data_IF_393198081441
#
_entry.id   IF_393198081441
#
_cell.length_a   1.000
_cell.length_b   1.000
_cell.length_c   1.000
_cell.angle_alpha   90.00
_cell.angle_beta   90.00
_cell.angle_gamma   90.00
#
_symmetry.space_group_name_H-M   'P 1'
#
loop_
_entity.id
_entity.type
_entity.pdbx_description
1 polymer ?
#
# COMPACT_ATOMS: atom_id res chain seq x y z
N UNK A 1 -23.71 -8.90 11.37
CA UNK A 1 -22.66 -8.26 10.63
C UNK A 1 -23.41 -7.75 9.37
N UNK A 2 -23.05 -7.06 8.69
CA UNK A 2 -23.55 -6.14 7.23
C UNK A 2 -22.40 -4.95 6.82
N UNK A 3 -22.46 -4.97 5.39
CA UNK A 3 -21.78 -4.14 4.35
C UNK A 3 -22.58 -2.59 4.19
N UNK A 4 -22.02 -1.71 4.77
CA UNK A 4 -22.81 -0.57 4.48
C UNK A 4 -21.55 0.64 4.04
N UNK A 5 -21.11 0.87 3.19
CA UNK A 5 -19.40 1.96 3.04
C UNK A 5 -18.33 1.56 3.77
N UNK A 6 -18.32 -0.15 3.87
CA UNK A 6 -17.52 -0.59 4.87
C UNK A 6 -18.12 -1.72 5.66
N UNK A 7 -17.05 -2.70 6.54
CA UNK A 7 -17.89 -4.05 6.83
C UNK A 7 -18.09 -3.80 8.34
N UNK A 8 -19.24 -3.94 8.57
CA UNK A 8 -20.10 -3.55 9.91
C UNK A 8 -20.28 -4.71 10.88
N UNK A 9 -19.97 -5.10 12.05
CA UNK A 9 -20.09 -6.26 13.25
C UNK A 9 -20.45 -5.83 14.35
N UNK A 10 -22.04 -5.72 14.64
CA UNK A 10 -22.35 -5.40 16.32
C UNK A 10 -22.09 -6.25 17.19
N UNK A 11 -21.17 -5.94 18.23
CA UNK A 11 -21.42 -6.48 19.55
C UNK A 11 -22.15 -6.36 20.47
N UNK A 12 -22.50 -6.93 21.45
CA UNK A 12 -23.61 -6.63 22.40
C UNK A 12 -23.84 -4.54 23.07
N UNK A 13 -22.51 -4.13 22.81
CA UNK A 13 -22.65 -2.91 23.61
C UNK A 13 -22.20 -1.95 21.98
N UNK A 14 -20.91 -2.53 21.52
CA UNK A 14 -20.38 -1.88 20.95
C UNK A 14 -20.33 -2.41 19.22
N UNK A 15 -19.79 -0.94 18.56
CA UNK A 15 -19.83 -1.61 16.91
C UNK A 15 -18.81 -1.34 16.26
N UNK A 16 -17.96 -2.54 15.78
CA UNK A 16 -16.43 -2.67 15.05
C UNK A 16 -17.21 -1.86 13.21
N UNK A 17 -16.40 -1.58 12.70
CA UNK A 17 -16.62 -0.79 11.78
C UNK A 17 -15.30 -1.21 10.91
N UNK A 18 -14.95 -1.46 9.84
CA UNK A 18 -13.25 -1.60 9.41
C UNK A 18 -13.84 -1.33 8.03
N UNK A 19 -12.70 -0.60 7.32
CA UNK A 19 -12.69 0.29 6.09
C UNK A 19 -14.03 1.07 5.64
N UNK A 20 -14.37 2.02 6.38
CA UNK A 20 -15.27 2.38 5.74
C UNK A 20 -15.15 3.81 4.99
N UNK A 21 -15.66 3.89 3.80
CA UNK A 21 -15.37 4.79 2.62
C UNK A 21 -16.53 6.14 3.24
N UNK A 22 -17.01 6.12 3.72
CA UNK A 22 -17.80 7.37 4.71
C UNK A 22 -17.98 7.01 5.76
N UNK A 23 -17.86 8.36 7.03
CA UNK A 23 -18.15 8.39 8.65
C UNK A 23 -19.54 9.07 8.51
N UNK A 24 -20.66 9.37 8.00
CA UNK A 24 -21.81 9.83 7.80
C UNK A 24 -22.94 8.89 8.86
N UNK A 25 -22.40 7.48 8.74
CA UNK A 25 -23.31 6.16 9.49
C UNK A 25 -22.87 6.05 10.27
N UNK A 26 -21.79 5.86 10.99
CA UNK A 26 -20.65 5.44 11.83
C UNK A 26 -20.99 5.57 13.41
N UNK A 27 -22.05 4.90 14.47
CA UNK A 27 -22.35 5.08 15.45
C UNK A 27 -21.35 6.26 16.09
N UNK A 28 -21.30 6.90 16.63
CA UNK A 28 -20.51 7.64 17.64
C UNK A 28 -19.23 6.97 18.84
N UNK A 29 -20.31 5.71 19.17
CA UNK A 29 -19.39 4.86 19.80
C UNK A 29 -18.47 3.86 19.26
N UNK A 30 -18.30 3.60 18.03
CA UNK A 30 -18.19 2.69 17.05
C UNK A 30 -16.14 2.62 17.14
N UNK A 31 -15.90 1.23 17.01
CA UNK A 31 -14.30 1.25 16.50
C UNK A 31 -14.15 1.20 15.24
N UNK A 32 -13.35 2.04 14.89
CA UNK A 32 -12.68 1.94 13.43
C UNK A 32 -11.73 1.42 13.16
N UNK A 33 -11.83 0.30 12.57
CA UNK A 33 -10.25 0.03 11.76
C UNK A 33 -10.22 0.48 10.61
N UNK A 34 -8.59 0.25 10.25
CA UNK A 34 -8.34 0.62 8.43
C UNK A 34 -7.02 -0.21 8.73
N UNK A 35 -7.42 -0.96 7.44
CA UNK A 35 -6.66 -2.23 7.08
C UNK A 35 -5.17 -1.75 6.28
N UNK A 36 -5.17 -0.91 5.29
CA UNK A 36 -4.23 -0.32 4.96
C UNK A 36 -4.17 1.39 4.39
N UNK A 37 -3.62 1.94 3.63
CA UNK A 37 -2.95 3.25 3.45
C UNK A 37 -3.72 3.64 1.95
N UNK A 38 -3.82 2.61 0.80
CA UNK A 38 -4.82 3.02 0.05
C UNK A 38 -6.17 3.88 -0.16
N UNK A 39 -5.96 5.34 -0.60
CA UNK A 39 -7.45 5.88 -0.87
C UNK A 39 -8.76 5.31 -0.26
N UNK A 40 -9.15 4.11 -1.28
CA UNK A 40 -10.91 3.98 -0.73
C UNK A 40 -10.86 2.85 0.32
N UNK A 41 -9.73 2.28 1.11
CA UNK A 41 -9.56 2.41 2.45
C UNK A 41 -9.33 3.03 3.48
N UNK A 42 -9.62 4.13 3.56
CA UNK A 42 -8.72 5.51 4.60
C UNK A 42 -9.56 6.37 4.89
N UNK A 43 -10.62 6.14 4.37
CA UNK A 43 -12.10 6.69 5.11
C UNK A 43 -12.56 7.15 6.00
N UNK A 44 -12.13 5.97 7.23
CA UNK A 44 -12.03 5.66 8.15
C UNK A 44 -11.00 6.63 9.20
N UNK A 45 -10.16 6.80 8.46
CA UNK A 45 -9.22 8.04 9.57
C UNK A 45 -10.15 9.92 9.98
N UNK A 46 -11.13 10.05 8.82
CA UNK A 46 -12.37 10.83 8.74
C UNK A 46 -13.22 11.04 9.83
N UNK A 47 -13.25 10.07 10.90
CA UNK A 47 -14.16 9.58 11.85
C UNK A 47 -13.68 10.23 13.27
N UNK A 48 -14.31 10.90 13.52
CA UNK A 48 -14.14 11.82 15.00
C UNK A 48 -14.17 10.90 16.43
N UNK A 49 -14.40 9.71 15.97
CA UNK A 49 -14.36 8.75 17.19
C UNK A 49 -12.90 7.88 17.41
N UNK A 50 -12.53 6.95 17.85
CA UNK A 50 -11.06 6.32 18.52
C UNK A 50 -11.41 5.88 16.44
N UNK A 51 -10.52 5.57 15.88
CA UNK A 51 -9.76 4.85 15.14
C UNK A 51 -8.24 3.77 14.83
N UNK A 52 -8.36 2.64 14.78
CA UNK A 52 -6.89 2.29 15.14
C UNK A 52 -6.83 1.78 13.22
N UNK A 53 -5.49 1.76 12.94
CA UNK A 53 -4.60 0.49 11.92
C UNK A 53 -3.12 0.73 12.48
N UNK A 54 -2.02 -0.09 11.88
CA UNK A 54 -1.23 -0.65 11.90
C UNK A 54 -0.36 0.96 11.76
N UNK A 55 0.73 1.55 12.85
CA UNK A 55 1.06 2.69 12.77
C UNK A 55 2.01 2.81 11.55
N UNK A 56 2.36 1.91 10.27
CA UNK A 56 3.09 2.29 8.84
C UNK A 56 1.68 2.54 8.06
N UNK A 57 0.34 1.90 8.50
CA UNK A 57 -0.76 2.40 7.45
C UNK A 57 -1.09 3.97 7.86
N UNK A 58 -0.93 4.00 9.03
CA UNK A 58 -1.14 5.97 9.37
C UNK A 58 -0.04 6.39 8.65
N UNK A 59 1.72 6.31 9.18
CA UNK A 59 2.29 7.19 8.85
C UNK A 59 2.47 7.30 7.06
N UNK A 60 1.97 6.36 6.11
CA UNK A 60 1.99 6.06 4.65
C UNK A 60 0.81 6.97 4.61
N UNK A 61 -0.37 7.33 5.45
CA UNK A 61 -1.37 7.98 4.89
C UNK A 61 -0.98 9.72 5.21
N UNK A 62 -0.85 9.72 6.34
CA UNK A 62 0.10 10.91 6.52
C UNK A 62 1.09 11.63 5.87
N UNK A 63 1.63 10.84 5.02
CA UNK A 63 2.98 10.93 3.76
C UNK A 63 2.03 11.76 2.58
N UNK A 64 0.89 11.07 2.24
CA UNK A 64 0.34 11.08 0.88
C UNK A 64 -0.57 12.33 1.17
N UNK A 65 -1.06 12.87 2.23
CA UNK A 65 -2.43 13.60 2.78
C UNK A 65 -1.65 14.75 3.70
N UNK A 66 -0.83 14.95 4.23
CA UNK A 66 -0.48 15.83 5.58
C UNK A 66 -1.40 16.11 6.67
N UNK A 67 -2.19 14.99 6.43
CA UNK A 67 -3.47 15.40 7.39
C UNK A 67 -2.84 14.72 8.84
N UNK A 68 -3.39 15.64 10.12
CA UNK A 68 -3.70 14.76 11.47
C UNK A 68 -4.75 14.19 11.59
N UNK A 69 -4.30 12.58 12.24
CA UNK A 69 -5.13 12.02 12.28
C UNK A 69 -5.45 11.77 14.01
N UNK A 70 -6.72 12.82 14.03
CA UNK A 70 -7.01 12.75 15.67
C UNK A 70 -8.06 11.35 16.43
N UNK A 71 -7.64 11.00 17.88
CA UNK A 71 -8.14 10.00 18.53
C UNK A 71 -7.82 9.00 17.84
N UNK A 72 -6.58 8.41 17.60
CA UNK A 72 -5.53 7.24 16.72
C UNK A 72 -5.31 6.19 18.10
N UNK A 73 -5.38 5.66 18.11
CA UNK A 73 -4.50 4.70 18.60
C UNK A 73 -3.93 3.38 17.63
N UNK A 74 -2.79 3.01 18.03
CA UNK A 74 -1.75 2.01 17.16
C UNK A 74 -2.34 0.36 17.43
N UNK A 75 -2.75 -0.46 16.29
CA UNK A 75 -2.84 -1.70 16.33
C UNK A 75 -0.93 -2.65 15.32
N UNK A 76 -0.74 -3.28 16.73
CA UNK A 76 0.12 -3.63 15.48
C UNK A 76 -0.06 -5.07 15.33
N UNK A 77 0.86 -5.50 13.92
CA UNK A 77 1.06 -6.86 13.77
C UNK A 77 1.24 -7.93 14.95
N UNK A 78 0.09 -9.09 14.87
CA UNK A 78 0.14 -10.59 15.67
C UNK A 78 -0.51 -9.29 17.13
N UNK A 79 -0.81 -8.08 17.02
CA UNK A 79 -1.74 -7.49 18.73
C UNK A 79 -3.04 -7.91 18.40
N UNK A 80 -3.59 -7.84 19.21
CA UNK A 80 -5.02 -8.14 19.87
C UNK A 80 -5.33 -6.58 20.05
N UNK A 81 -6.90 -6.81 19.82
CA UNK A 81 -8.18 -5.80 20.18
C UNK A 81 -9.04 -6.06 21.10
N UNK A 82 -9.74 -6.21 21.91
CA UNK A 82 -11.00 -6.10 22.32
C UNK A 82 -12.06 -5.33 22.40
N UNK A 83 -13.02 -5.53 21.70
CA UNK A 83 -14.25 -4.40 21.82
C UNK A 83 -15.71 -5.39 22.28
N UNK A 84 -15.81 -4.99 23.58
CA UNK A 84 -17.09 -5.58 24.49
C UNK A 84 -16.46 -7.52 24.03
N UNK A 85 -17.28 -7.85 23.83
CA UNK A 85 -17.36 -9.29 23.30
C UNK A 85 -16.80 -9.57 21.75
N UNK A 86 -16.29 -9.06 21.13
CA UNK A 86 -15.44 -9.25 20.04
C UNK A 86 -13.85 -8.98 20.26
N UNK A 87 -13.03 -10.15 19.80
CA UNK A 87 -11.82 -9.38 19.59
C UNK A 87 -11.13 -9.77 18.52
N UNK A 88 -10.15 -8.76 18.10
CA UNK A 88 -9.82 -9.08 16.88
C UNK A 88 -8.55 -8.89 17.02
N UNK A 89 -7.64 -9.58 15.66
CA UNK A 89 -6.32 -9.87 15.63
C UNK A 89 -5.90 -9.61 14.48
N UNK A 90 -5.02 -8.44 14.67
CA UNK A 90 -4.02 -7.97 13.14
C UNK A 90 -3.45 -8.95 12.93
N UNK A 91 -3.36 -9.40 11.79
CA UNK A 91 -2.45 -10.14 10.98
C UNK A 91 -1.85 -9.36 9.75
N UNK A 92 -0.49 -9.73 9.39
CA UNK A 92 -0.14 -9.23 7.77
C UNK A 92 -1.09 -9.37 6.68
N UNK A 93 -0.85 -8.73 5.89
CA UNK A 93 -2.39 -8.92 5.04
C UNK A 93 -1.04 -9.14 3.43
N UNK A 94 0.21 -8.40 3.70
CA UNK A 94 1.02 -9.13 2.28
C UNK A 94 1.10 -8.28 1.25
N UNK A 95 -0.05 -6.95 1.35
CA UNK A 95 -0.49 -6.81 -0.04
C UNK A 95 1.07 -5.15 0.19
N UNK A 96 1.27 -4.29 1.07
CA UNK A 96 1.90 -3.63 1.40
C UNK A 96 2.21 -2.68 2.64
N UNK A 97 3.08 -2.40 2.90
CA UNK A 97 4.11 -2.16 4.53
C UNK A 97 2.74 -1.65 5.12
N UNK A 98 2.55 -2.41 6.19
CA UNK A 98 1.56 -2.32 7.35
C UNK A 98 0.49 -2.44 6.95
N UNK A 99 -0.05 -3.18 5.62
CA UNK A 99 -1.87 -3.12 5.49
C UNK A 99 -1.92 -4.87 6.58
N UNK A 100 -2.86 -5.28 6.70
CA UNK A 100 -3.17 -5.82 8.16
C UNK A 100 -4.65 -6.13 7.61
N UNK A 101 -4.42 -7.85 7.19
CA UNK A 101 -5.68 -8.64 7.72
C UNK A 101 -6.23 -8.89 8.70
N UNK A 102 -7.81 -8.53 9.15
CA UNK A 102 -7.97 -8.39 10.72
C UNK A 102 -9.21 -9.72 10.76
N UNK A 103 -8.66 -11.01 11.73
CA UNK A 103 -9.03 -12.33 12.16
C UNK A 103 -10.16 -11.46 13.39
N UNK A 104 -11.48 -12.07 13.16
CA UNK A 104 -12.53 -11.23 14.08
C UNK A 104 -13.24 -12.23 14.59
N UNK A 105 -13.34 -12.67 15.96
CA UNK A 105 -14.10 -13.59 16.87
C UNK A 105 -14.92 -12.82 17.53
N UNK A 106 -15.99 -13.40 17.11
CA UNK A 106 -17.36 -13.44 18.40
C UNK A 106 -17.35 -14.49 19.35
N UNK A 107 -18.59 -14.36 20.03
CA UNK A 107 -18.65 -15.67 20.58
C UNK A 107 -19.08 -17.01 19.93
N UNK A 108 -19.84 -16.51 18.67
CA UNK A 108 -20.28 -17.44 17.82
C UNK A 108 -19.96 -18.15 16.99
N UNK A 109 -18.70 -17.28 16.26
CA UNK A 109 -18.59 -17.22 14.83
C UNK A 109 -17.17 -15.99 14.46
N UNK A 110 -16.08 -17.11 13.83
CA UNK A 110 -15.14 -16.57 13.50
C UNK A 110 -15.06 -15.85 12.12
N UNK A 111 -14.90 -14.56 11.80
CA UNK A 111 -14.67 -13.51 10.41
C UNK A 111 -13.35 -13.64 10.07
N UNK A 112 -12.69 -13.75 9.14
CA UNK A 112 -11.24 -13.22 8.57
C UNK A 112 -11.80 -12.18 7.09
N UNK A 113 -11.69 -10.75 8.15
CA UNK A 113 -11.62 -9.70 6.67
C UNK A 113 -9.97 -9.69 5.95
N UNK A 114 -10.02 -9.89 5.08
CA UNK A 114 -8.65 -9.57 4.31
C UNK A 114 -7.70 -8.18 4.16
N UNK A 115 -8.74 -7.14 3.92
CA UNK A 115 -9.08 -6.20 3.31
C UNK A 115 -7.98 -6.30 1.65
N UNK A 116 -6.90 -5.51 1.26
CA UNK A 116 -6.38 -5.84 -0.15
C UNK A 116 -5.52 -7.06 0.74
N UNK A 117 -5.47 -8.11 -0.29
CA UNK A 117 -4.18 -9.51 0.34
C UNK A 117 -3.61 -9.45 -1.11
N UNK A 118 -2.08 -10.10 -0.32
CA UNK A 118 -1.31 -10.63 -1.04
C UNK A 118 -0.39 -12.21 -0.98
N UNK A 119 -0.46 -12.87 -1.12
CA UNK A 119 -0.30 -14.12 -1.32
C UNK A 119 1.08 -14.54 -1.15
N UNK A 120 2.36 -13.64 -2.17
CA UNK A 120 3.11 -14.14 -2.53
C UNK A 120 4.15 -13.03 -1.83
N UNK A 121 5.65 -13.40 -1.75
CA UNK A 121 6.92 -12.88 -0.76
C UNK A 121 6.91 -11.67 -1.98
N UNK A 122 7.34 -10.32 -1.83
CA UNK A 122 7.81 -9.19 -2.56
C UNK A 122 8.90 -8.88 -2.00
N UNK A 123 9.66 -7.85 -3.11
CA UNK A 123 11.04 -6.81 -2.63
C UNK A 123 10.60 -6.33 -1.08
N UNK A 124 9.28 -6.12 -0.55
CA UNK A 124 9.24 -5.24 0.35
C UNK A 124 8.19 -5.50 1.19
N UNK A 125 7.49 -6.85 0.89
CA UNK A 125 6.62 -7.17 2.11
C UNK A 125 6.52 -9.05 2.09
N UNK A 126 6.06 -9.58 3.04
CA UNK A 126 6.09 -10.99 3.24
C UNK A 126 4.60 -11.19 2.72
N UNK A 127 4.60 -12.10 2.18
CA UNK A 127 3.17 -13.08 1.42
C UNK A 127 2.38 -12.85 3.06
N UNK A 128 1.06 -12.68 3.13
CA UNK A 128 -0.33 -13.14 4.12
C UNK A 128 -0.02 -14.58 4.46
N UNK A 129 -0.84 -14.69 5.77
CA UNK A 129 -0.38 -16.06 6.36
C UNK A 129 -1.44 -16.52 6.15
N UNK A 130 -2.22 -17.48 5.64
CA UNK A 130 -3.59 -18.32 5.25
C UNK A 130 -4.13 -18.27 7.17
N UNK A 131 -5.92 -17.93 7.43
CA UNK A 131 -5.96 -18.36 8.57
C UNK A 131 -7.83 -18.96 8.40
N UNK A 132 -7.95 -19.99 9.55
CA UNK A 132 -9.13 -20.83 9.59
C UNK A 132 -10.12 -19.61 9.81
N UNK A 133 -11.28 -19.65 9.25
CA UNK A 133 -12.34 -18.80 10.04
C UNK A 133 -13.47 -19.64 9.17
N UNK A 134 -14.32 -18.98 9.47
CA UNK A 134 -16.02 -19.84 9.75
C UNK A 134 -16.13 -18.89 8.46
N UNK A 135 -16.27 -17.17 8.27
CA UNK A 135 -16.44 -16.51 7.38
C UNK A 135 -15.51 -15.79 6.51
N UNK A 136 -15.13 -15.57 5.84
CA UNK A 136 -14.30 -15.04 4.45
C UNK A 136 -14.67 -13.68 3.67
N UNK A 137 -14.34 -12.83 4.20
CA UNK A 137 -14.74 -11.31 3.37
C UNK A 137 -13.45 -11.22 2.64
N UNK A 138 -13.21 -11.05 1.43
CA UNK A 138 -12.12 -11.26 0.81
C UNK A 138 -12.57 -10.55 -0.40
N UNK A 139 -11.33 -10.04 -0.63
CA UNK A 139 -11.07 -8.85 -2.53
C UNK A 139 -11.67 -10.24 -3.38
N UNK A 140 -11.24 -8.99 -3.96
CA UNK A 140 -12.03 -10.03 -5.81
C UNK A 140 -11.52 -9.33 -6.95
N UNK A 141 -10.02 -8.25 -6.70
CA UNK A 141 -9.85 -7.21 -8.10
C UNK A 141 -9.54 -8.06 -8.97
N UNK A 142 -9.11 -9.26 -9.25
CA UNK A 142 -8.28 -9.91 -10.07
C UNK A 142 -9.28 -11.36 -10.26
N UNK A 143 -10.12 -11.87 -9.45
CA UNK A 143 -11.55 -12.58 -9.11
C UNK A 143 -12.08 -13.34 -10.47
N UNK A 144 -11.91 -12.74 -11.66
CA UNK A 144 -11.82 -13.59 -12.70
C UNK A 144 -11.20 -14.34 -13.43
N UNK A 145 -11.07 -15.91 -13.90
CA UNK A 145 -10.24 -16.45 -14.82
C UNK A 145 -9.37 -15.96 -15.36
N UNK A 146 -10.07 -14.92 -16.43
CA UNK A 146 -9.24 -14.35 -17.15
C UNK A 146 -7.88 -13.38 -17.09
N UNK A 147 -7.91 -12.82 -15.54
CA UNK A 147 -6.42 -12.35 -14.76
C UNK A 147 -5.83 -13.79 -14.85
N UNK A 148 -4.32 -13.69 -15.65
CA UNK A 148 -3.61 -14.51 -15.57
C UNK A 148 -2.26 -14.26 -15.75
N UNK A 149 -1.82 -13.80 -14.16
CA UNK A 149 -0.51 -13.24 -14.43
C UNK A 149 0.83 -13.98 -14.65
N UNK A 150 1.85 -13.39 -15.52
CA UNK A 150 3.32 -13.75 -15.30
C UNK A 150 3.67 -14.31 -14.33
N UNK A 151 4.69 -15.11 -13.24
CA UNK A 151 5.46 -14.87 -11.86
C UNK A 151 5.94 -13.79 -11.78
N UNK A 152 6.65 -12.94 -10.51
CA UNK A 152 6.83 -11.96 -10.38
C UNK A 152 8.25 -11.56 -10.54
N UNK A 153 9.15 -12.90 -10.70
CA UNK A 153 10.31 -13.03 -11.23
C UNK A 153 10.32 -12.68 -12.59
N UNK A 154 9.52 -13.28 -13.62
CA UNK A 154 9.62 -12.91 -14.65
C UNK A 154 9.12 -11.36 -15.07
N UNK A 155 8.11 -11.11 -14.49
CA UNK A 155 7.40 -9.71 -14.28
C UNK A 155 9.09 -8.56 -14.09
N UNK A 156 9.60 -8.86 -12.86
CA UNK A 156 10.94 -8.32 -12.42
C UNK A 156 11.79 -8.09 -13.63
N UNK A 157 12.71 -8.83 -14.42
CA UNK A 157 12.91 -9.37 -15.55
C UNK A 157 12.70 -8.29 -16.47
N UNK A 158 11.53 -7.88 -16.77
CA UNK A 158 11.12 -7.36 -18.16
C UNK A 158 11.40 -6.05 -17.68
N UNK A 159 10.86 -5.62 -16.18
CA UNK A 159 11.12 -4.32 -15.97
C UNK A 159 12.52 -4.19 -16.08
N UNK A 160 13.38 -4.43 -15.40
CA UNK A 160 14.70 -3.74 -15.45
C UNK A 160 14.99 -3.94 -16.82
N UNK A 161 14.92 -5.17 -17.85
CA UNK A 161 15.52 -5.39 -19.36
C UNK A 161 15.16 -4.35 -20.25
N UNK A 162 13.68 -3.81 -20.41
CA UNK A 162 13.37 -2.46 -20.80
C UNK A 162 13.81 -1.38 -19.90
N UNK A 163 13.96 -1.14 -18.64
CA UNK A 163 14.67 0.13 -18.32
C UNK A 163 16.05 0.10 -18.84
N UNK A 164 16.64 -1.14 -18.85
CA UNK A 164 18.24 -1.07 -19.11
C UNK A 164 18.03 -0.64 -20.56
N UNK A 165 17.43 -1.44 -21.51
CA UNK A 165 17.37 -0.79 -23.06
C UNK A 165 17.07 0.42 -23.51
N UNK A 166 15.86 0.99 -22.80
CA UNK A 166 15.76 2.58 -22.78
C UNK A 166 16.84 3.23 -22.20
N UNK A 167 17.89 2.91 -21.16
CA UNK A 167 18.88 3.77 -20.93
C UNK A 167 20.06 3.44 -21.91
N UNK A 168 20.35 2.55 -22.59
CA UNK A 168 20.91 1.84 -23.58
C UNK A 168 20.75 3.36 -25.15
N UNK A 169 19.59 3.40 -25.52
CA UNK A 169 18.98 3.98 -26.44
C UNK A 169 19.30 5.77 -25.83
N UNK A 170 19.85 6.28 -24.89
CA UNK A 170 20.12 7.38 -24.15
C UNK A 170 19.07 8.18 -23.79
N UNK A 171 17.67 7.49 -23.21
CA UNK A 171 16.62 7.86 -23.13
C UNK A 171 16.59 7.38 -21.31
N UNK A 172 15.93 8.18 -20.74
CA UNK A 172 15.18 7.85 -19.30
C UNK A 172 13.89 6.95 -18.76
N UNK A 173 14.12 5.70 -18.33
CA UNK A 173 12.94 4.85 -18.14
C UNK A 173 12.01 5.71 -17.14
N UNK A 174 10.58 6.11 -17.62
CA UNK A 174 9.93 7.17 -16.96
C UNK A 174 8.52 5.93 -16.44
N UNK A 175 8.65 5.26 -14.96
CA UNK A 175 7.23 4.56 -14.08
C UNK A 175 6.28 5.55 -13.72
N UNK A 176 5.06 5.21 -14.06
CA UNK A 176 3.63 5.65 -13.38
C UNK A 176 3.64 4.60 -12.18
N UNK A 177 3.38 4.77 -11.30
CA UNK A 177 3.31 3.81 -10.25
C UNK A 177 2.12 4.24 -9.27
N UNK A 178 1.55 3.58 -8.83
CA UNK A 178 0.66 3.98 -7.14
C UNK A 178 2.03 4.37 -6.54
N UNK A 179 1.64 5.56 -5.20
CA UNK A 179 2.48 6.37 -4.31
C UNK A 179 2.77 5.42 -3.19
N UNK A 180 1.86 4.10 -3.23
CA UNK A 180 2.16 3.55 -1.96
C UNK A 180 2.14 2.35 -2.34
N UNK A 181 3.12 1.29 -1.76
CA UNK A 181 3.17 -0.39 -1.99
C UNK A 181 3.74 -0.40 -3.10
N UNK A 182 3.61 0.18 -4.72
CA UNK A 182 4.19 -0.26 -5.89
C UNK A 182 5.25 0.65 -6.20
N UNK A 183 5.05 2.14 -5.73
CA UNK A 183 6.14 2.62 -5.98
C UNK A 183 7.62 2.06 -4.82
N UNK A 184 7.64 1.91 -3.87
CA UNK A 184 8.58 1.41 -3.18
C UNK A 184 9.37 0.15 -3.68
N UNK A 185 8.12 -1.28 -3.78
CA UNK A 185 8.87 -2.00 -4.59
C UNK A 185 9.60 -2.06 -5.45
N UNK A 186 8.66 -1.30 -6.73
CA UNK A 186 9.52 -0.70 -8.09
C UNK A 186 11.51 -0.04 -7.17
N UNK A 187 11.28 0.88 -6.60
CA UNK A 187 12.35 1.37 -5.91
C UNK A 187 13.54 0.49 -5.44
N UNK A 188 13.00 -0.65 -4.60
CA UNK A 188 13.76 -1.80 -4.22
C UNK A 188 14.39 -2.77 -5.32
N UNK A 189 13.12 -3.13 -6.52
CA UNK A 189 14.11 -3.64 -7.71
C UNK A 189 14.88 -3.22 -8.29
N UNK A 190 14.97 -1.89 -8.54
CA UNK A 190 16.51 -1.34 -9.23
C UNK A 190 17.25 -1.15 -8.11
N UNK A 191 17.46 -1.28 -7.15
CA UNK A 191 18.47 -1.53 -5.80
C UNK A 191 19.09 -2.61 -5.98
N UNK A 192 18.06 -3.76 -5.89
CA UNK A 192 19.16 -5.17 -5.86
C UNK A 192 19.13 -5.45 -7.45
N UNK A 193 18.96 -5.55 -8.32
CA UNK A 193 18.92 -6.06 -9.76
C UNK A 193 19.56 -4.82 -11.20
N UNK A 194 20.18 -3.96 -10.24
CA UNK A 194 21.06 -2.87 -11.48
C UNK A 194 22.08 -1.50 -10.04
N UNK A 195 22.74 -0.73 -10.63
CA UNK A 195 23.06 0.15 -10.34
C UNK A 195 23.07 1.37 -10.77
N UNK A 196 21.45 1.39 -11.52
CA UNK A 196 21.29 3.05 -11.92
C UNK A 196 20.95 3.44 -10.74
N UNK A 197 20.69 4.91 -10.69
CA UNK A 197 20.23 5.54 -9.79
C UNK A 197 18.69 5.77 -9.88
N UNK A 198 18.12 5.81 -8.62
CA UNK A 198 16.14 6.01 -8.73
C UNK A 198 15.79 6.86 -8.19
N UNK A 199 15.42 7.90 -9.41
CA UNK A 199 14.93 9.28 -9.19
C UNK A 199 13.68 9.14 -8.81
N UNK A 200 12.66 9.71 -7.53
CA UNK A 200 11.64 9.86 -7.77
C UNK A 200 11.18 11.23 -7.42
N UNK A 201 9.62 11.36 -8.29
CA UNK A 201 8.75 12.10 -7.54
C UNK A 201 8.68 12.53 -6.46
N UNK A 202 8.76 14.27 -5.73
CA UNK A 202 8.73 14.16 -4.31
C UNK A 202 7.64 13.73 -3.84
N UNK A 203 6.76 13.32 -4.32
CA UNK A 203 5.45 12.77 -3.77
C UNK A 203 5.38 11.71 -3.04
N UNK A 204 6.55 11.07 -3.24
CA UNK A 204 6.75 9.67 -3.03
C UNK A 204 7.59 9.60 -2.04
N UNK A 205 8.53 10.51 -1.81
CA UNK A 205 9.54 11.15 -0.39
C UNK A 205 9.33 10.56 0.77
N UNK A 206 8.09 10.98 1.33
CA UNK A 206 7.79 11.17 2.38
C UNK A 206 7.29 9.55 3.04
N UNK A 207 6.64 8.61 1.80
CA UNK A 207 6.22 7.14 1.80
C UNK A 207 7.64 6.28 2.09
N UNK A 208 8.31 6.86 1.13
CA UNK A 208 9.94 5.93 0.87
C UNK A 208 10.31 6.07 2.11
N UNK A 209 10.46 6.99 2.96
CA UNK A 209 10.82 7.66 4.50
C UNK A 209 10.35 6.46 5.40
N UNK A 210 8.95 6.22 5.14
CA UNK A 210 7.93 5.43 6.17
C UNK A 210 8.86 4.16 5.99
N UNK A 211 8.70 3.58 4.57
CA UNK A 211 9.43 1.95 4.35
C UNK A 211 10.65 2.21 5.07
N UNK A 212 11.37 2.99 4.76
CA UNK A 212 13.39 2.61 5.23
C UNK A 212 13.39 3.01 6.62
N UNK A 213 12.65 3.59 7.56
CA UNK A 213 12.40 4.02 8.59
C UNK A 213 11.57 2.80 9.75
N UNK A 214 10.86 1.84 8.46
CA UNK A 214 10.50 0.63 8.81
C UNK A 214 10.97 -0.78 9.12
N UNK A 215 12.53 -0.37 8.25
CA UNK A 215 13.59 -1.35 8.10
C UNK A 215 13.52 -2.07 6.25
N UNK A 216 13.06 -1.22 5.79
CA UNK A 216 12.49 -1.83 4.18
C UNK A 216 14.14 -0.85 3.34
N UNK A 217 15.05 -1.31 3.38
CA UNK A 217 15.88 -0.61 2.56
C UNK A 217 15.63 -0.13 0.98
N UNK A 218 15.72 1.04 1.08
CA UNK A 218 15.56 1.79 -0.19
C UNK A 218 16.71 2.76 -0.48
N UNK A 219 16.72 3.03 -1.64
CA UNK A 219 18.06 3.72 -1.78
C UNK A 219 17.23 4.93 -2.80
N UNK A 220 17.16 6.13 -3.09
CA UNK A 220 16.70 7.06 -3.82
C UNK A 220 17.47 8.62 -3.97
N UNK A 221 17.06 9.21 -4.83
CA UNK A 221 16.65 10.81 -4.91
C UNK A 221 15.69 11.42 -5.22
N UNK A 222 15.02 12.00 -4.51
CA UNK A 222 13.94 13.56 -4.79
C UNK A 222 14.39 13.74 -6.10
N UNK A 223 13.30 14.10 -6.81
CA UNK A 223 13.56 15.23 -8.58
C UNK A 223 13.83 16.39 -8.18
N UNK A 224 13.16 17.05 -6.67
CA UNK A 224 13.77 18.02 -6.58
C UNK A 224 14.86 18.51 -5.50
N UNK A 225 15.58 17.37 -5.42
CA UNK A 225 17.21 17.74 -4.20
C UNK A 225 18.23 18.26 -5.52
N UNK A 226 19.26 18.95 -5.10
CA UNK A 226 20.45 18.72 -6.02
C UNK A 226 20.93 18.12 -6.58
N UNK A 227 20.92 16.64 -6.19
CA UNK A 227 21.76 15.20 -6.72
C UNK A 227 20.97 14.95 -7.45
N UNK A 228 19.24 14.86 -6.94
CA UNK A 228 18.54 14.42 -8.10
C UNK A 228 18.30 15.12 -8.93
N UNK A 229 18.22 16.35 -9.39
CA UNK A 229 18.44 17.35 -10.15
C UNK A 229 19.98 16.81 -11.44
N UNK A 230 21.19 16.47 -10.79
CA UNK A 230 22.23 16.25 -11.40
C UNK A 230 22.28 15.70 -12.00
N UNK A 231 21.85 14.33 -11.44
CA UNK A 231 21.53 13.28 -12.17
C UNK A 231 20.86 12.91 -13.48
N UNK A 232 19.40 13.60 -13.09
CA UNK A 232 18.48 14.03 -14.11
C UNK A 232 19.27 14.34 -15.33
N UNK A 233 19.83 15.23 -15.09
CA UNK A 233 20.66 16.03 -16.60
C UNK A 233 21.63 15.25 -17.24
N UNK A 234 22.24 14.43 -16.30
CA UNK A 234 23.70 14.35 -16.55
C UNK A 234 23.82 12.75 -16.73
N UNK A 235 23.07 12.03 -16.23
CA UNK A 235 23.33 10.62 -15.61
C UNK A 235 21.81 9.76 -16.67
N UNK A 236 22.29 8.61 -16.65
CA UNK A 236 21.87 7.36 -16.77
C UNK A 236 20.93 6.85 -15.07
N UNK A 237 19.70 7.17 -15.22
CA UNK A 237 18.76 6.75 -14.00
C UNK A 237 17.84 6.46 -14.59
N UNK A 238 16.93 6.12 -13.37
CA UNK A 238 15.12 5.63 -13.69
C UNK A 238 14.43 6.74 -12.66
N UNK A 239 13.31 7.01 -13.44
CA UNK A 239 12.29 7.88 -12.62
C UNK A 239 11.21 7.50 -12.52
N UNK A 240 10.59 7.75 -11.04
CA UNK A 240 9.23 7.40 -10.84
C UNK A 240 8.44 8.33 -10.51
N UNK A 241 7.04 8.25 -11.26
CA UNK A 241 6.51 9.57 -11.12
C UNK A 241 4.75 8.45 -10.56
N UNK A 242 3.30 9.66 -9.97
CA UNK A 242 2.56 8.94 -9.89
C UNK A 242 1.75 9.32 -11.26
N UNK A 243 0.62 8.31 -12.11
CA UNK A 243 -0.43 8.98 -12.97
C UNK A 243 -0.82 10.40 -12.93
N UNK A 244 -0.97 10.69 -11.49
CA UNK A 244 -1.67 12.23 -11.59
C UNK A 244 -0.39 13.10 -11.86
N UNK A 245 0.39 13.34 -11.87
CA UNK A 245 1.70 13.97 -12.23
C UNK A 245 2.31 14.01 -13.39
N UNK A 246 1.55 14.44 -14.63
CA UNK A 246 1.81 14.55 -16.29
C UNK A 246 2.64 15.02 -16.69
N UNK A 247 2.78 16.57 -15.48
CA UNK A 247 3.65 17.58 -16.20
C UNK A 247 5.34 17.70 -16.64
N UNK A 248 5.55 16.62 -15.54
CA UNK A 248 6.98 16.92 -15.64
C UNK A 248 7.82 15.62 -16.68
N UNK A 249 6.79 15.19 -17.81
CA UNK A 249 7.77 13.96 -18.74
C UNK A 249 8.08 15.22 -19.80
N UNK A 250 9.40 15.79 -19.80
CA UNK A 250 10.04 16.25 -21.16
C UNK A 250 10.52 15.42 -21.75
N UNK A 251 11.13 15.69 -23.15
CA UNK A 251 11.54 15.16 -24.09
C UNK A 251 12.23 14.18 -24.23
N UNK A 252 13.24 13.93 -22.84
CA UNK A 252 14.33 12.91 -22.76
C UNK A 252 13.61 11.59 -22.00
N UNK A 253 12.06 11.41 -21.54
CA UNK A 253 12.05 10.18 -20.91
C UNK A 253 10.89 9.61 -21.91
N UNK A 254 11.10 8.25 -22.00
CA UNK A 254 10.09 7.32 -22.30
C UNK A 254 9.48 6.62 -21.52
N UNK A 255 7.91 7.16 -21.30
CA UNK A 255 7.12 6.53 -20.55
C UNK A 255 6.75 5.28 -20.75
N UNK A 256 6.70 4.59 -19.67
CA UNK A 256 6.35 2.90 -19.83
C UNK A 256 4.82 3.25 -19.05
N UNK A 257 3.70 3.59 -19.15
CA UNK A 257 2.23 3.99 -18.84
C UNK A 257 1.89 2.70 -18.38
N UNK A 258 2.08 1.91 -19.48
CA UNK A 258 1.49 0.37 -19.99
C UNK A 258 2.45 -0.95 -18.74
N UNK A 259 3.20 -0.46 -18.24
CA UNK A 259 3.42 -1.77 -17.32
C UNK A 259 3.09 -1.71 -16.41
N UNK A 260 2.97 -0.94 -15.19
CA UNK A 260 1.95 -0.39 -14.20
C UNK A 260 0.53 -1.08 -14.67
N UNK A 261 -0.17 -1.39 -15.13
CA UNK A 261 -1.42 -2.02 -15.90
C UNK A 261 -1.21 -3.39 -15.83
N UNK A 262 -0.31 -3.88 -16.13
CA UNK A 262 -0.26 -5.06 -16.46
C UNK A 262 -0.03 -6.28 -15.30
N UNK A 263 0.49 -5.81 -14.45
CA UNK A 263 0.64 -6.52 -13.36
C UNK A 263 0.18 -6.24 -11.61
N UNK A 264 -0.17 -7.04 -11.08
CA UNK A 264 -1.24 -6.52 -9.86
C UNK A 264 -0.56 -6.39 -8.74
#
# INVERSE_FOLDING_TARGET
MGWLDGLFIGASNATLVIDPSTTRRIPKTARVLVSHAHGDHTGGFRYKGLKQSTPQTRDIHRALHDQRIGSFRALEINSQLVVDDIRVKALDAGHMLGSAQFLIQTPNTSILYTGDINCIDTLTTKAAEPQQCDILVIEATYGSPHYRFPTRETVYAEIVEWALETVKQGRIPCLHVYAAGKAQEVVRLFNVYTHLPVIVNPRLDGVNETYHKSGVHLDWFSSDSRDGKTILDKDPCVYLTTPSDRNHIGRRFLGATQLAGRYP
#
